data_IF_253813118392
#
_entry.id   IF_253813118392
#
_cell.length_a   1.000
_cell.length_b   1.000
_cell.length_c   1.000
_cell.angle_alpha   90.00
_cell.angle_beta   90.00
_cell.angle_gamma   90.00
#
_symmetry.space_group_name_H-M   'P 1'
#
loop_
_entity.id
_entity.type
_entity.pdbx_description
1 polymer ?
#
# COMPACT_ATOMS: atom_id res chain seq x y z
N UNK A 1 6.17 23.97 -3.69
CA UNK A 1 6.29 25.56 -3.98
C UNK A 1 7.60 25.80 -4.75
N UNK A 2 8.42 24.63 -4.17
CA UNK A 2 9.89 25.09 -4.58
C UNK A 2 10.44 23.79 -6.39
N UNK A 3 9.32 22.76 -6.02
CA UNK A 3 9.36 21.27 -6.69
C UNK A 3 8.07 20.99 -6.82
N UNK A 4 7.91 21.36 -7.94
CA UNK A 4 6.33 21.40 -8.87
C UNK A 4 7.14 20.49 -9.94
N UNK A 5 7.75 19.57 -9.89
CA UNK A 5 7.84 18.59 -11.16
C UNK A 5 7.17 17.36 -11.31
N UNK A 6 6.80 17.00 -12.59
CA UNK A 6 6.33 16.06 -12.89
C UNK A 6 5.04 15.88 -12.68
N UNK A 7 4.00 15.12 -12.99
CA UNK A 7 2.10 15.31 -12.74
C UNK A 7 1.61 14.11 -11.64
N UNK A 8 2.58 12.88 -11.36
CA UNK A 8 1.93 12.38 -10.84
C UNK A 8 2.13 12.36 -8.92
N UNK A 9 1.05 12.44 -8.89
CA UNK A 9 0.58 12.12 -7.06
C UNK A 9 0.74 11.52 -6.40
N UNK A 10 0.95 11.22 -5.17
CA UNK A 10 1.59 9.96 -4.29
C UNK A 10 0.10 9.24 -4.36
N UNK A 11 0.80 7.68 -4.33
CA UNK A 11 -0.94 7.06 -4.81
C UNK A 11 -1.57 6.85 -3.73
N UNK A 12 -2.44 6.74 -3.25
CA UNK A 12 -3.78 7.05 -2.58
C UNK A 12 -3.44 5.83 -1.34
N UNK A 13 -2.99 4.60 -1.81
CA UNK A 13 -2.43 3.59 -1.47
C UNK A 13 -1.83 3.88 -0.25
N UNK A 14 -0.38 4.46 -0.47
CA UNK A 14 0.79 4.70 0.18
C UNK A 14 0.14 5.90 1.16
N UNK A 15 -0.69 6.44 0.85
CA UNK A 15 -1.38 7.55 2.17
C UNK A 15 -1.99 6.94 3.01
N UNK A 16 -3.28 6.23 2.81
CA UNK A 16 -3.88 5.50 3.34
C UNK A 16 -2.95 4.30 4.33
N UNK A 17 -2.19 3.73 3.62
CA UNK A 17 -1.13 2.80 4.66
C UNK A 17 -0.19 3.40 5.99
N UNK A 18 0.12 4.72 5.73
CA UNK A 18 0.89 5.44 6.41
C UNK A 18 -0.33 6.11 7.59
N UNK A 19 -1.30 6.60 7.15
CA UNK A 19 -2.81 6.21 8.44
C UNK A 19 -3.03 5.70 9.10
N UNK A 20 -2.91 4.28 8.40
CA UNK A 20 -3.27 2.78 9.72
C UNK A 20 -1.93 2.83 10.35
N UNK A 21 -0.73 3.22 10.06
CA UNK A 21 -0.02 3.38 11.29
C UNK A 21 0.02 4.14 11.64
N UNK A 22 -0.66 5.11 11.68
CA UNK A 22 -0.80 6.57 12.73
C UNK A 22 -2.17 6.05 13.63
N UNK A 23 -2.58 5.41 12.96
CA UNK A 23 -4.34 5.28 13.83
C UNK A 23 -3.74 3.81 14.96
N UNK A 24 -2.53 2.97 14.50
CA UNK A 24 -2.56 1.95 15.39
C UNK A 24 -1.14 2.62 16.68
N UNK A 25 -0.55 3.57 16.20
CA UNK A 25 0.55 4.24 17.05
C UNK A 25 -0.73 4.72 18.38
N UNK A 26 -1.39 5.55 17.74
CA UNK A 26 -2.16 6.52 18.30
C UNK A 26 -2.93 5.31 19.60
N UNK A 27 -3.47 3.95 19.20
CA UNK A 27 -4.33 3.22 19.60
C UNK A 27 -2.93 2.73 20.86
N UNK A 28 -1.38 2.43 20.52
CA UNK A 28 -0.85 2.02 21.65
C UNK A 28 -0.23 2.82 22.20
N UNK A 29 -0.08 3.83 21.87
CA UNK A 29 0.42 5.20 22.71
C UNK A 29 -0.83 5.24 23.88
N UNK A 30 -2.24 5.39 23.87
CA UNK A 30 -3.19 5.55 24.62
C UNK A 30 -3.44 4.08 25.58
N UNK A 31 -3.05 3.12 25.07
CA UNK A 31 -2.26 1.83 26.13
C UNK A 31 -1.89 2.25 26.86
N UNK A 32 -0.17 2.56 26.45
CA UNK A 32 0.91 2.80 27.28
C UNK A 32 0.65 4.00 28.17
N UNK A 33 -0.66 4.93 27.79
CA UNK A 33 -0.62 6.25 28.90
C UNK A 33 -0.10 7.11 28.44
N UNK A 34 0.75 7.04 27.16
CA UNK A 34 1.80 7.89 26.80
C UNK A 34 1.00 9.36 26.22
N UNK A 35 -0.20 9.33 25.44
CA UNK A 35 -1.35 10.16 25.02
C UNK A 35 -2.31 10.45 25.69
N UNK A 36 -3.37 11.45 25.76
CA UNK A 36 -4.95 11.34 26.70
C UNK A 36 -5.72 10.42 25.52
N UNK A 37 -6.51 9.99 26.18
CA UNK A 37 -7.54 8.94 25.66
C UNK A 37 -8.36 10.37 24.71
N UNK A 38 -8.85 11.13 25.30
CA UNK A 38 -9.30 12.43 24.16
C UNK A 38 -8.36 12.32 22.85
N UNK A 39 -7.47 12.82 22.92
CA UNK A 39 -6.38 12.94 22.14
C UNK A 39 -6.40 11.69 20.89
N UNK A 40 -5.77 11.00 21.59
CA UNK A 40 -6.27 9.37 20.81
C UNK A 40 -7.17 9.19 20.10
N UNK A 41 -8.17 9.34 20.99
CA UNK A 41 -9.71 8.87 19.73
C UNK A 41 -9.45 10.12 18.72
N UNK A 42 -9.62 11.28 18.92
CA UNK A 42 -9.19 12.41 18.06
C UNK A 42 -8.67 12.18 16.92
N UNK A 43 -7.84 11.51 17.07
CA UNK A 43 -6.18 10.79 15.88
C UNK A 43 -6.74 9.80 15.39
N UNK A 44 -7.09 8.85 15.82
CA UNK A 44 -8.19 7.97 15.50
C UNK A 44 -9.26 8.08 14.30
N UNK A 45 -9.94 9.03 14.28
CA UNK A 45 -11.23 9.51 13.72
C UNK A 45 -10.83 10.17 12.64
N UNK A 46 -9.54 10.46 12.77
CA UNK A 46 -9.03 11.63 11.63
C UNK A 46 -8.69 10.83 11.01
N UNK A 47 -7.44 9.83 11.14
CA UNK A 47 -7.13 8.50 10.56
C UNK A 47 -8.31 7.65 9.64
N UNK A 48 -9.13 7.31 10.17
CA UNK A 48 -10.25 6.91 9.70
C UNK A 48 -11.15 7.87 8.35
N UNK A 49 -11.02 9.04 8.32
CA UNK A 49 -11.56 9.78 7.34
C UNK A 49 -10.03 9.38 6.43
N UNK A 50 -8.93 9.78 6.65
CA UNK A 50 -7.60 9.47 5.73
C UNK A 50 -8.03 8.56 4.86
N UNK A 51 -8.04 6.88 5.96
CA UNK A 51 -7.99 5.89 4.93
C UNK A 51 -9.26 5.45 4.18
N UNK A 52 -10.29 6.12 4.52
CA UNK A 52 -12.01 6.32 3.46
C UNK A 52 -11.54 7.00 2.19
N UNK A 53 -10.40 7.83 2.42
CA UNK A 53 -10.40 8.67 0.97
C UNK A 53 -11.18 10.39 1.22
N UNK A 54 -11.59 10.42 2.33
CA UNK A 54 -12.70 11.62 2.71
C UNK A 54 -11.84 12.93 2.47
N UNK A 55 -10.34 13.13 2.79
CA UNK A 55 -9.60 13.87 2.90
C UNK A 55 -8.36 13.52 1.79
N UNK A 56 -8.28 13.13 0.72
CA UNK A 56 -7.94 13.03 -0.34
C UNK A 56 -7.49 14.27 -1.10
N UNK A 57 -8.06 14.87 -1.44
CA UNK A 57 -7.82 16.59 -1.79
C UNK A 57 -6.31 16.82 -1.02
N UNK A 58 -6.28 16.81 0.47
CA UNK A 58 -5.35 17.48 1.15
C UNK A 58 -3.91 16.91 0.74
N UNK A 59 -3.77 16.53 0.40
CA UNK A 59 -2.30 15.11 -0.17
C UNK A 59 -2.18 15.78 -1.67
N UNK A 60 -1.53 16.88 -1.99
CA UNK A 60 -1.79 17.54 -3.38
C UNK A 60 0.07 17.11 -3.40
N UNK A 61 1.01 16.66 -2.71
CA UNK A 61 2.52 16.18 -2.97
C UNK A 61 2.79 15.34 -4.02
N UNK A 62 3.27 15.78 -5.15
CA UNK A 62 4.19 14.49 -6.33
C UNK A 62 5.05 14.16 -5.88
N UNK A 63 5.21 12.65 -6.47
CA UNK A 63 6.13 11.69 -6.29
C UNK A 63 7.52 12.39 -6.09
N UNK A 64 8.12 13.36 -7.64
CA UNK A 64 9.21 13.50 -7.30
C UNK A 64 9.36 15.04 -6.34
N UNK A 65 10.07 14.47 -5.17
CA UNK A 65 10.25 15.56 -4.30
C UNK A 65 11.25 14.83 -3.41
N UNK A 66 11.70 14.77 -2.07
CA UNK A 66 13.10 14.18 -1.60
C UNK A 66 13.54 13.30 -1.71
N UNK A 67 12.54 12.25 -2.61
CA UNK A 67 13.01 10.92 -2.78
C UNK A 67 13.08 9.91 -1.21
N UNK A 68 13.01 10.95 0.39
CA UNK A 68 12.85 10.01 1.48
C UNK A 68 11.45 9.71 1.88
N UNK A 69 10.58 9.64 1.83
CA UNK A 69 9.14 9.94 2.02
C UNK A 69 8.76 11.10 2.86
N UNK A 70 10.13 11.75 3.19
CA UNK A 70 9.74 12.62 4.42
C UNK A 70 8.76 13.44 4.55
N UNK A 71 8.54 14.40 3.59
CA UNK A 71 7.18 14.96 3.10
C UNK A 71 5.93 14.37 3.16
N UNK A 72 5.91 13.14 2.45
CA UNK A 72 5.10 12.51 2.44
C UNK A 72 3.95 12.10 3.79
N UNK A 73 4.85 11.37 4.51
CA UNK A 73 5.08 11.26 5.98
C UNK A 73 4.46 12.68 6.53
N UNK A 74 5.10 13.24 6.97
CA UNK A 74 4.79 14.98 7.44
C UNK A 74 3.53 15.65 7.01
N UNK A 75 3.30 15.17 5.56
CA UNK A 75 2.03 15.67 5.01
C UNK A 75 0.97 14.54 6.24
N UNK A 76 1.16 13.64 5.93
CA UNK A 76 -0.18 12.73 6.75
C UNK A 76 -0.17 13.35 7.85
N UNK A 77 0.93 13.49 8.73
CA UNK A 77 1.15 13.80 10.09
C UNK A 77 -0.11 15.60 10.24
N UNK A 78 0.68 16.71 9.32
CA UNK A 78 -0.26 17.47 9.41
C UNK A 78 -2.12 17.29 9.31
N UNK A 79 -1.75 16.59 8.43
CA UNK A 79 -3.30 16.70 7.85
C UNK A 79 -3.82 15.99 9.25
N UNK A 80 -4.02 14.61 10.04
CA UNK A 80 -4.87 14.13 10.71
C UNK A 80 -4.34 14.57 11.51
N UNK A 81 -3.28 15.46 12.36
CA UNK A 81 -3.15 16.55 13.37
C UNK A 81 -4.36 17.51 13.30
N UNK A 82 -4.31 18.44 12.29
CA UNK A 82 -5.14 19.00 11.53
C UNK A 82 -6.87 19.07 11.96
N UNK A 83 -6.63 17.75 11.38
CA UNK A 83 -8.47 16.84 11.25
C UNK A 83 -8.79 17.13 12.99
N UNK A 84 -7.92 16.31 13.57
CA UNK A 84 -8.32 16.00 14.98
C UNK A 84 -7.91 16.92 16.11
N UNK A 85 -7.78 18.40 15.63
CA UNK A 85 -7.78 19.77 16.48
C UNK A 85 -9.08 20.03 16.26
N UNK A 86 -9.94 20.11 14.96
CA UNK A 86 -11.24 19.87 14.69
C UNK A 86 -12.39 20.06 15.28
N UNK A 87 -11.84 18.03 15.43
CA UNK A 87 -12.94 17.53 15.77
C UNK A 87 -13.15 17.56 17.43
N UNK A 88 -11.98 17.50 17.71
CA UNK A 88 -11.93 18.61 19.33
C UNK A 88 -12.06 19.95 19.66
N UNK A 89 -12.92 20.63 18.12
CA UNK A 89 -13.30 21.80 18.29
C UNK A 89 -12.44 23.13 18.89
N UNK A 90 -11.45 23.03 18.16
CA UNK A 90 -10.00 23.96 18.18
C UNK A 90 -9.90 24.20 16.44
N UNK A 91 -9.04 25.26 16.32
CA UNK A 91 -8.63 26.01 15.39
C UNK A 91 -7.44 25.33 14.93
N UNK A 92 -7.86 25.08 13.12
CA UNK A 92 -6.13 24.55 12.28
C UNK A 92 -5.57 25.07 12.55
N UNK A 93 -3.84 24.60 12.23
CA UNK A 93 -2.69 25.41 12.45
C UNK A 93 -2.13 25.52 13.26
N UNK A 94 -2.89 25.81 14.76
CA UNK A 94 -2.76 25.94 15.98
C UNK A 94 -1.37 24.97 16.44
N UNK A 95 -1.51 23.75 16.39
CA UNK A 95 -0.89 22.44 16.82
C UNK A 95 -1.07 22.51 18.15
N UNK A 96 -2.69 22.80 18.56
CA UNK A 96 -2.89 22.51 20.05
C UNK A 96 -4.49 22.25 19.37
N UNK A 97 -5.12 21.26 20.06
CA UNK A 97 -4.84 20.48 21.44
C UNK A 97 -3.46 19.31 20.64
N UNK A 98 -3.46 18.98 19.54
CA UNK A 98 -3.17 18.00 19.15
C UNK A 98 -1.89 18.38 18.12
N UNK A 99 -0.65 18.14 18.20
CA UNK A 99 0.71 18.00 17.73
C UNK A 99 1.37 17.03 16.66
N UNK A 100 1.34 17.42 15.62
CA UNK A 100 1.72 16.35 14.49
C UNK A 100 2.98 15.64 14.58
N UNK A 101 3.86 16.41 15.26
CA UNK A 101 5.21 15.61 15.93
C UNK A 101 4.93 14.68 17.21
N UNK A 102 4.51 15.47 18.43
CA UNK A 102 4.25 14.56 19.64
C UNK A 102 3.44 14.09 19.49
N UNK A 103 2.24 13.61 19.16
CA UNK A 103 1.19 13.53 19.13
C UNK A 103 0.76 12.05 18.23
N UNK A 104 1.07 13.04 16.49
CA UNK A 104 0.77 11.87 15.33
C UNK A 104 1.78 10.73 15.33
N UNK A 105 2.93 11.53 15.30
CA UNK A 105 4.38 11.08 15.07
C UNK A 105 4.53 10.47 16.34
N UNK A 106 4.43 10.36 17.27
CA UNK A 106 5.19 10.48 18.59
C UNK A 106 5.75 8.49 18.64
N UNK A 107 7.40 8.63 18.58
CA UNK A 107 7.90 7.44 18.84
C UNK A 107 8.43 6.44 17.22
N UNK A 108 7.55 7.87 16.26
CA UNK A 108 8.30 7.27 15.35
C UNK A 108 9.19 8.00 13.95
N UNK A 109 9.77 7.17 13.45
CA UNK A 109 10.71 8.20 12.21
C UNK A 109 10.17 7.74 10.86
N UNK A 110 10.12 8.94 9.98
CA UNK A 110 10.22 8.81 8.59
C UNK A 110 10.57 6.97 8.14
N UNK A 111 12.00 7.32 8.61
CA UNK A 111 12.69 5.99 8.64
C UNK A 111 12.44 4.56 8.41
N UNK A 112 11.41 4.35 9.54
CA UNK A 112 10.49 3.15 9.36
C UNK A 112 8.85 2.98 9.20
N UNK A 113 8.15 4.24 9.34
CA UNK A 113 6.80 4.61 9.02
C UNK A 113 6.92 4.32 7.20
N UNK A 114 8.33 4.96 6.69
CA UNK A 114 8.03 4.63 5.40
C UNK A 114 7.97 3.59 4.47
N UNK A 115 8.87 2.76 4.95
CA UNK A 115 9.11 1.22 4.48
C UNK A 115 8.01 0.37 4.76
N UNK A 116 7.42 0.49 6.35
CA UNK A 116 6.29 -0.07 6.68
C UNK A 116 5.42 0.27 5.60
N UNK A 117 4.60 1.72 5.08
CA UNK A 117 3.80 1.82 4.90
C UNK A 117 3.84 1.27 3.20
N UNK A 118 5.22 1.19 2.82
CA UNK A 118 5.36 0.59 1.39
C UNK A 118 4.87 -0.92 1.31
N UNK A 119 5.18 -1.48 3.11
CA UNK A 119 5.02 -3.38 2.81
C UNK A 119 3.31 -3.14 2.65
N UNK A 120 2.84 -2.42 3.78
CA UNK A 120 1.41 -2.75 3.54
C UNK A 120 0.44 -2.29 2.12
N UNK A 121 1.20 -1.21 1.87
CA UNK A 121 0.10 -0.94 0.59
C UNK A 121 0.71 -1.80 -0.71
N UNK A 122 1.69 -2.59 -0.72
CA UNK A 122 2.40 -3.91 -1.51
C UNK A 122 1.11 -5.06 -1.14
N UNK A 123 1.33 -5.46 0.42
CA UNK A 123 0.56 -6.14 0.35
C UNK A 123 -1.15 -6.27 0.26
N UNK A 124 -1.64 -5.52 0.49
CA UNK A 124 -2.99 -4.90 -0.01
C UNK A 124 -3.18 -4.71 -1.39
N UNK A 125 -3.00 -4.15 -2.22
CA UNK A 125 -3.13 -4.64 -3.50
C UNK A 125 -2.76 -5.90 -3.87
N UNK A 126 -1.74 -6.34 -3.91
CA UNK A 126 -1.52 -7.72 -4.20
C UNK A 126 -2.69 -8.98 -3.84
N UNK A 127 -3.16 -8.11 -2.46
CA UNK A 127 -3.88 -9.74 -1.88
C UNK A 127 -5.52 -8.82 -2.69
N UNK A 128 -5.79 -7.80 -2.79
CA UNK A 128 -6.96 -7.24 -2.80
C UNK A 128 -7.50 -7.02 -4.56
N UNK A 129 -6.20 -7.02 -5.24
CA UNK A 129 -6.34 -6.41 -7.05
C UNK A 129 -5.36 -7.87 -7.34
N UNK A 130 -4.27 -7.94 -7.19
CA UNK A 130 -3.91 -8.72 -7.88
C UNK A 130 -3.92 -10.38 -7.88
N UNK A 131 -3.84 -10.67 -6.97
CA UNK A 131 -4.36 -12.09 -6.70
C UNK A 131 -5.71 -12.96 -7.59
N UNK A 132 -6.52 -11.96 -7.15
CA UNK A 132 -7.61 -11.95 -7.88
C UNK A 132 -8.00 -12.13 -9.01
N UNK A 133 -7.33 -11.20 -9.43
CA UNK A 133 -7.14 -10.57 -11.11
C UNK A 133 -6.43 -11.95 -11.49
N UNK A 134 -5.09 -12.06 -11.57
CA UNK A 134 -4.13 -13.80 -12.02
C UNK A 134 -5.23 -14.62 -11.75
N UNK A 135 -6.14 -14.88 -10.52
CA UNK A 135 -6.73 -16.00 -10.41
C UNK A 135 -8.07 -15.92 -11.42
N UNK A 136 -8.41 -15.12 -11.69
CA UNK A 136 -9.85 -14.73 -13.19
C UNK A 136 -9.14 -15.40 -14.41
N UNK A 137 -7.82 -14.69 -14.77
CA UNK A 137 -7.22 -14.61 -15.54
C UNK A 137 -7.01 -16.18 -15.86
N UNK A 138 -6.19 -16.95 -14.53
CA UNK A 138 -5.93 -18.69 -14.53
C UNK A 138 -7.04 -19.42 -14.86
N UNK A 139 -8.21 -19.00 -14.55
CA UNK A 139 -9.69 -19.73 -14.75
C UNK A 139 -10.42 -19.60 -16.20
N UNK A 140 -9.86 -18.37 -16.74
CA UNK A 140 -10.44 -18.58 -18.06
C UNK A 140 -9.55 -19.03 -18.94
N UNK A 141 -8.23 -19.39 -18.71
CA UNK A 141 -7.09 -19.73 -19.24
C UNK A 141 -7.43 -21.23 -19.30
N UNK A 142 -7.88 -21.54 -18.39
CA UNK A 142 -7.82 -23.85 -17.78
C UNK A 142 -9.07 -23.63 -19.32
N UNK A 143 -10.36 -22.94 -19.05
CA UNK A 143 -11.35 -23.01 -19.84
C UNK A 143 -10.95 -23.07 -21.43
N UNK A 144 -9.87 -22.22 -22.10
CA UNK A 144 -9.65 -22.08 -23.05
C UNK A 144 -8.68 -23.10 -23.62
N UNK A 145 -7.81 -23.99 -22.48
CA UNK A 145 -7.29 -25.45 -22.84
C UNK A 145 -8.31 -26.09 -23.08
N UNK A 146 -9.34 -26.37 -22.58
CA UNK A 146 -10.58 -27.74 -22.94
C UNK A 146 -10.83 -27.32 -23.66
N UNK A 147 -11.54 -25.90 -24.32
CA UNK A 147 -12.41 -25.26 -25.41
C UNK A 147 -11.44 -25.86 -26.98
N UNK A 148 -10.08 -25.78 -26.59
CA UNK A 148 -9.24 -25.75 -28.15
C UNK A 148 -8.29 -26.88 -28.16
N UNK A 149 -8.84 -28.13 -26.92
CA UNK A 149 -8.28 -29.17 -26.64
C UNK A 149 -7.96 -30.28 -28.36
N UNK A 150 -8.94 -29.78 -29.11
CA UNK A 150 -8.82 -30.62 -30.35
C UNK A 150 -8.90 -29.75 -31.99
N UNK A 151 -8.16 -28.84 -31.52
CA UNK A 151 -7.47 -27.80 -32.80
C UNK A 151 -6.29 -28.32 -33.23
N UNK A 152 -6.10 -28.75 -34.27
CA UNK A 152 -4.58 -28.94 -34.13
C UNK A 152 -3.78 -27.74 -35.18
N UNK A 153 -2.80 -27.78 -34.81
CA UNK A 153 -2.00 -26.48 -35.29
C UNK A 153 -0.66 -27.15 -35.27
N UNK A 154 -0.17 -26.21 -36.30
CA UNK A 154 1.70 -26.45 -36.32
C UNK A 154 2.76 -25.76 -35.64
N UNK A 155 2.98 -26.42 -34.51
CA UNK A 155 4.18 -25.82 -33.88
C UNK A 155 5.60 -25.20 -34.44
N UNK A 156 6.01 -24.22 -33.88
CA UNK A 156 7.24 -23.44 -34.49
C UNK A 156 8.23 -23.54 -33.24
N UNK A 157 9.37 -23.98 -34.41
CA UNK A 157 10.74 -23.42 -33.62
C UNK A 157 11.53 -22.62 -34.64
N UNK A 158 12.22 -21.73 -33.73
CA UNK A 158 13.45 -20.79 -34.77
C UNK A 158 12.58 -20.18 -36.00
N UNK A 159 11.62 -19.90 -36.04
CA UNK A 159 10.53 -19.22 -36.92
C UNK A 159 9.88 -20.54 -38.18
N UNK A 160 10.43 -21.82 -37.68
CA UNK A 160 10.54 -22.77 -39.00
C UNK A 160 9.57 -23.85 -38.44
N UNK A 161 8.48 -24.45 -38.98
CA UNK A 161 7.44 -25.09 -38.53
C UNK A 161 8.08 -26.38 -38.32
N UNK A 162 7.14 -26.62 -37.47
CA UNK A 162 7.91 -28.45 -35.95
C UNK A 162 6.79 -28.99 -36.20
N UNK A 163 6.78 -29.82 -34.99
CA UNK A 163 5.80 -31.14 -35.04
C UNK A 163 4.46 -30.46 -34.62
N UNK A 164 3.00 -30.97 -34.93
CA UNK A 164 1.53 -30.56 -34.68
C UNK A 164 1.64 -30.52 -33.30
N UNK A 165 1.01 -29.71 -32.86
CA UNK A 165 0.26 -29.63 -31.49
C UNK A 165 -1.15 -29.31 -31.27
N UNK A 166 -1.62 -29.71 -30.23
CA UNK A 166 -3.29 -28.85 -30.08
C UNK A 166 -3.01 -27.50 -29.71
N UNK A 167 -4.02 -26.28 -29.98
CA UNK A 167 -3.85 -25.01 -29.71
C UNK A 167 -3.99 -25.31 -28.18
N UNK A 168 -5.25 -25.84 -27.42
CA UNK A 168 -5.26 -26.71 -26.22
C UNK A 168 -4.02 -27.05 -25.05
N UNK A 169 -2.99 -27.57 -25.89
CA UNK A 169 -1.45 -27.64 -25.28
C UNK A 169 -0.72 -26.41 -25.29
N UNK A 170 -0.88 -25.63 -26.32
CA UNK A 170 -0.33 -24.57 -26.34
C UNK A 170 -0.80 -23.62 -25.02
N UNK A 171 -2.07 -23.74 -25.07
CA UNK A 171 -2.81 -22.34 -23.71
C UNK A 171 -2.61 -23.25 -22.87
N UNK A 172 -2.16 -24.64 -22.16
CA UNK A 172 -1.95 -24.95 -21.03
C UNK A 172 -0.51 -24.90 -20.78
N UNK A 173 0.39 -24.20 -21.73
CA UNK A 173 1.70 -23.92 -21.05
C UNK A 173 1.72 -22.57 -20.27
N UNK A 174 1.00 -21.55 -21.44
CA UNK A 174 0.22 -20.46 -20.09
C UNK A 174 -0.08 -20.42 -19.09
N UNK A 175 -1.25 -20.99 -19.07
CA UNK A 175 -1.86 -21.18 -17.66
C UNK A 175 -1.27 -22.11 -16.81
N UNK A 176 -0.17 -23.16 -16.98
CA UNK A 176 0.81 -23.60 -16.01
C UNK A 176 1.86 -22.23 -15.65
N UNK A 177 2.51 -21.28 -16.62
CA UNK A 177 3.13 -20.20 -16.39
C UNK A 177 2.57 -19.86 -14.96
N UNK A 178 1.71 -19.28 -15.03
CA UNK A 178 0.55 -18.47 -14.51
C UNK A 178 -0.27 -19.21 -13.01
N UNK A 179 0.21 -20.21 -13.06
CA UNK A 179 -0.34 -21.18 -11.86
C UNK A 179 1.21 -20.65 -10.97
N UNK A 180 2.15 -21.56 -11.73
CA UNK A 180 3.54 -20.96 -10.79
C UNK A 180 4.20 -19.26 -10.16
N UNK A 181 3.55 -18.74 -11.24
CA UNK A 181 3.75 -16.63 -10.87
C UNK A 181 2.75 -16.44 -9.45
N UNK A 182 1.55 -17.42 -9.94
CA UNK A 182 0.47 -17.25 -8.34
C UNK A 182 1.53 -17.62 -7.17
N UNK A 183 1.71 -19.10 -7.27
CA UNK A 183 2.33 -19.40 -6.23
C UNK A 183 3.56 -18.57 -5.72
N UNK A 184 4.35 -18.21 -6.57
CA UNK A 184 5.58 -17.18 -6.14
C UNK A 184 5.30 -16.09 -5.60
N UNK A 185 4.16 -15.37 -5.81
CA UNK A 185 3.74 -14.56 -5.21
C UNK A 185 3.23 -14.32 -3.93
N UNK A 186 2.27 -15.29 -4.21
CA UNK A 186 2.05 -15.68 -2.35
C UNK A 186 3.08 -16.25 -1.46
N UNK A 187 3.74 -16.73 -1.75
CA UNK A 187 5.29 -16.90 -1.18
C UNK A 187 5.97 -15.58 -0.86
N UNK A 188 6.19 -14.68 -1.67
CA UNK A 188 6.81 -13.69 -1.74
C UNK A 188 5.95 -12.82 -0.20
N UNK A 189 5.04 -12.96 -0.69
CA UNK A 189 4.18 -12.07 0.54
C UNK A 189 4.39 -12.38 1.77
N UNK A 190 4.70 -13.25 2.23
CA UNK A 190 5.22 -13.90 3.89
C UNK A 190 6.02 -12.79 4.02
N UNK A 191 7.17 -12.71 3.03
CA UNK A 191 8.18 -11.62 3.47
C UNK A 191 8.06 -10.12 3.93
N UNK A 192 6.95 -9.57 2.95
CA UNK A 192 6.10 -8.32 2.66
C UNK A 192 5.33 -8.04 4.24
N UNK A 193 5.37 -9.38 5.10
CA UNK A 193 4.11 -9.14 6.57
C UNK A 193 5.27 -8.39 7.42
N UNK A 194 6.51 -8.94 7.46
CA UNK A 194 7.55 -8.58 8.09
C UNK A 194 7.93 -6.72 8.02
N UNK A 195 7.37 -5.88 9.07
CA UNK A 195 7.10 -3.99 9.29
C UNK A 195 8.70 -3.85 9.54
N UNK A 196 8.93 -2.36 9.30
CA UNK A 196 10.02 -1.58 9.86
C UNK A 196 9.78 -1.33 10.93
N UNK A 197 8.65 -0.92 11.48
CA UNK A 197 8.02 -0.10 12.45
C UNK A 197 8.35 -0.83 13.63
N UNK A 198 9.11 0.26 14.75
CA UNK A 198 9.48 0.17 15.62
C UNK A 198 11.12 0.41 15.61
N UNK A 199 11.92 0.32 14.50
CA UNK A 199 13.04 0.85 14.19
C UNK A 199 13.48 2.63 14.25
N UNK A 200 12.50 2.87 14.66
CA UNK A 200 12.67 4.41 14.80
C UNK A 200 13.73 4.91 13.81
N UNK A 201 14.87 5.80 13.62
CA UNK A 201 15.44 6.35 12.95
C UNK A 201 16.77 5.59 12.78
N UNK A 202 17.28 4.96 13.82
CA UNK A 202 18.63 4.05 13.23
C UNK A 202 18.29 2.29 13.63
N UNK A 203 17.55 1.73 13.40
CA UNK A 203 17.26 0.34 13.66
C UNK A 203 16.83 0.03 15.47
N UNK A 204 16.91 0.74 16.30
CA UNK A 204 17.00 0.84 17.84
C UNK A 204 15.89 1.73 18.37
N UNK A 205 14.67 1.03 18.78
CA UNK A 205 13.62 1.27 19.64
C UNK A 205 13.44 2.14 20.83
#
# INVERSE_FOLDING_TARGET
>A
KYFDIGEFLVRPVLIKSIAIIKKAAAIVHRKEKQILPKISNAIVKASNEVISGKLDEHFPLKVWQTGSGTQTNMNVNEVIANRAIEILGGRKGTKKPVHPNDHVNKSQSTNDVFPTAMHIAIAMETKNKLLPSLELLNRELKKKVSQFKNIVKVGRTHLQDATPLSLGQEFSGYQSQLEDCIVRIKNALNEIYYLAQGGTAVGTG
#
